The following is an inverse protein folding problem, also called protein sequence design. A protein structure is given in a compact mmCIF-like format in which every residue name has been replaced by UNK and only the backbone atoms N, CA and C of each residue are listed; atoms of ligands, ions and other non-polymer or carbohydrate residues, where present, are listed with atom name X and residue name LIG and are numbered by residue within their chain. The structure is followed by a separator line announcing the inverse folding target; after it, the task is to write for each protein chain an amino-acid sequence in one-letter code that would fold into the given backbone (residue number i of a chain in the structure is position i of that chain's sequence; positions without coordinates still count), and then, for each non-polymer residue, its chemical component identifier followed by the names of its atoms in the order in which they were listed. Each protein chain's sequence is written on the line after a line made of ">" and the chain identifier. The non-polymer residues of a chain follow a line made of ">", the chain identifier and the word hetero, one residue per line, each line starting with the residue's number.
data_IF_746356695327
#
_entry.id   IF_746356695327
#
_cell.length_a   1.000
_cell.length_b   1.000
_cell.length_c   1.000
_cell.angle_alpha   90.00
_cell.angle_beta   90.00
_cell.angle_gamma   90.00
#
_symmetry.space_group_name_H-M   'P 1'
#
loop_
_entity.id
_entity.type
_entity.pdbx_description
1 polymer ?
#
# COMPACT_ATOMS: atom_id res chain seq x y z
N UNK A 1 11.59 3.27 -6.73
CA UNK A 1 10.13 2.29 -6.89
C UNK A 1 11.28 1.77 -7.85
N UNK A 2 10.56 0.50 -8.07
CA UNK A 2 11.59 -0.86 -8.66
C UNK A 2 10.67 -0.82 -10.32
N UNK A 3 11.40 -0.79 -11.58
CA UNK A 3 10.82 -0.70 -12.71
C UNK A 3 9.85 -1.77 -12.89
N UNK A 4 8.69 -1.99 -13.15
CA UNK A 4 7.85 -2.69 -13.71
C UNK A 4 8.67 -4.28 -14.57
N UNK A 5 8.51 -5.51 -13.96
CA UNK A 5 8.45 -6.24 -15.02
C UNK A 5 6.92 -6.82 -15.16
N UNK A 6 6.96 -8.08 -16.19
CA UNK A 6 5.64 -8.52 -16.72
C UNK A 6 4.46 -8.80 -15.71
N UNK A 7 5.29 -9.29 -14.45
CA UNK A 7 4.22 -8.96 -13.83
C UNK A 7 3.59 -7.73 -13.06
N UNK A 8 4.51 -6.78 -12.48
CA UNK A 8 4.27 -5.43 -12.06
C UNK A 8 4.96 -5.31 -11.12
N UNK A 9 5.78 -6.59 -10.61
CA UNK A 9 6.23 -6.16 -9.11
C UNK A 9 7.67 -5.79 -9.51
N UNK A 10 8.36 -5.87 -9.92
CA UNK A 10 9.69 -5.17 -10.14
C UNK A 10 11.23 -6.44 -9.92
N UNK A 11 10.38 -7.45 -9.49
CA UNK A 11 11.22 -8.48 -9.07
C UNK A 11 12.51 -8.86 -9.85
N UNK A 12 12.18 -8.80 -11.67
CA UNK A 12 12.97 -8.74 -12.62
C UNK A 12 14.95 -8.02 -12.21
N UNK A 13 14.75 -6.30 -11.83
CA UNK A 13 15.49 -5.31 -11.14
C UNK A 13 16.13 -5.44 -10.10
N UNK A 14 15.79 -6.94 -9.13
CA UNK A 14 16.73 -6.95 -7.86
C UNK A 14 18.46 -6.96 -7.66
N UNK A 15 18.71 -8.10 -8.80
CA UNK A 15 20.09 -8.19 -9.13
C UNK A 15 20.46 -6.50 -9.41
N UNK A 16 20.41 -6.26 -10.56
CA UNK A 16 20.61 -4.95 -10.88
C UNK A 16 20.58 -4.26 -10.13
N UNK A 17 19.48 -3.74 -9.01
CA UNK A 17 19.45 -2.58 -8.41
C UNK A 17 20.79 -3.11 -6.81
N UNK A 18 21.35 -4.54 -6.80
CA UNK A 18 22.03 -4.77 -5.71
C UNK A 18 23.60 -4.03 -6.16
N UNK A 19 23.88 -4.89 -7.86
CA UNK A 19 25.18 -4.52 -8.27
C UNK A 19 25.22 -3.14 -8.59
N UNK A 20 24.33 -2.03 -8.64
CA UNK A 20 24.35 -0.27 -8.45
C UNK A 20 24.56 0.10 -7.46
N UNK A 21 24.33 -0.64 -6.09
CA UNK A 21 24.80 -0.55 -4.95
C UNK A 21 23.57 0.69 -4.37
N UNK A 22 22.66 0.10 -4.86
CA UNK A 22 21.05 0.27 -3.95
C UNK A 22 21.01 -0.69 -2.39
N UNK A 23 20.59 0.68 -1.78
CA UNK A 23 20.56 0.18 -0.16
C UNK A 23 19.43 -0.89 -0.28
N UNK A 24 18.39 -0.84 -0.70
CA UNK A 24 17.07 -1.46 -0.13
C UNK A 24 15.95 -1.32 -1.87
N UNK A 25 14.81 -2.25 -2.19
CA UNK A 25 14.20 -2.11 -3.04
C UNK A 25 12.86 -1.63 -2.40
N UNK A 26 11.57 -0.72 -3.29
CA UNK A 26 10.04 -0.86 -3.22
C UNK A 26 9.87 -1.74 -3.79
N UNK A 27 9.06 -2.75 -3.71
CA UNK A 27 7.89 -3.30 -4.34
C UNK A 27 6.86 -3.45 -4.30
N UNK A 28 5.75 -3.90 -5.07
CA UNK A 28 4.53 -3.59 -5.55
C UNK A 28 3.61 -4.85 -4.51
N UNK A 29 3.08 -4.10 -3.75
CA UNK A 29 2.34 -5.06 -2.70
C UNK A 29 1.15 -6.01 -3.55
N UNK A 30 0.31 -5.14 -4.06
CA UNK A 30 -0.65 -6.18 -4.95
C UNK A 30 -0.09 -6.89 -5.59
N UNK A 31 0.96 -6.46 -6.11
CA UNK A 31 0.94 -7.79 -7.00
C UNK A 31 1.86 -8.76 -6.29
N UNK A 32 2.96 -8.36 -5.05
CA UNK A 32 3.25 -9.95 -4.33
C UNK A 32 2.43 -10.45 -4.09
N UNK A 33 0.95 -9.76 -3.14
CA UNK A 33 -0.26 -10.57 -2.47
C UNK A 33 -0.68 -11.51 -3.43
N UNK A 34 -0.61 -11.65 -4.69
CA UNK A 34 -1.70 -12.35 -5.82
C UNK A 34 -0.70 -13.28 -5.99
N UNK A 35 0.55 -13.46 -6.12
CA UNK A 35 1.72 -14.19 -6.28
C UNK A 35 1.52 -16.18 -5.91
N UNK A 36 1.16 -17.01 -6.43
CA UNK A 36 1.42 -17.95 -5.83
C UNK A 36 2.81 -18.77 -4.92
N UNK A 37 2.85 -19.48 -3.85
CA UNK A 37 3.83 -19.32 -2.53
C UNK A 37 4.93 -19.56 -3.36
N UNK A 38 4.95 -20.34 -4.47
CA UNK A 38 6.57 -20.92 -4.89
C UNK A 38 7.19 -19.55 -6.26
N UNK A 39 6.09 -18.72 -6.43
CA UNK A 39 6.72 -17.41 -7.32
C UNK A 39 7.10 -16.86 -5.57
N UNK A 40 6.41 -16.64 -4.68
CA UNK A 40 6.74 -15.52 -3.88
C UNK A 40 8.32 -15.71 -3.12
N UNK A 41 8.40 -16.91 -2.78
CA UNK A 41 9.71 -17.64 -2.49
C UNK A 41 10.86 -16.97 -2.78
N UNK A 42 10.49 -17.50 -4.77
CA UNK A 42 11.43 -17.07 -5.71
C UNK A 42 12.11 -15.38 -5.28
N UNK A 43 11.12 -14.58 -4.78
CA UNK A 43 11.59 -13.03 -4.68
C UNK A 43 12.23 -13.18 -3.12
N UNK A 44 11.78 -13.79 -2.40
CA UNK A 44 12.59 -13.97 -1.10
C UNK A 44 13.70 -14.16 -1.59
N UNK A 45 14.08 -15.72 -1.90
CA UNK A 45 15.65 -15.94 -2.33
C UNK A 45 16.20 -14.74 -3.14
N UNK A 46 15.97 -14.03 -4.09
CA UNK A 46 16.29 -13.22 -5.34
C UNK A 46 16.52 -11.97 -4.14
N UNK A 47 15.80 -11.44 -3.19
CA UNK A 47 16.20 -10.43 -2.48
C UNK A 47 17.89 -10.68 -1.25
N UNK A 48 17.81 -12.18 -0.78
CA UNK A 48 18.64 -12.96 0.22
C UNK A 48 19.63 -12.93 -0.45
N UNK A 49 19.71 -13.67 -1.80
CA UNK A 49 21.18 -13.60 -2.61
C UNK A 49 21.89 -12.46 -3.09
N UNK A 50 20.58 -11.49 -3.35
CA UNK A 50 21.24 -10.14 -3.81
C UNK A 50 21.65 -9.61 -2.76
N UNK A 51 22.04 -9.28 -1.43
CA UNK A 51 22.15 -8.78 -0.16
C UNK A 51 21.16 -7.60 0.12
N UNK A 52 19.78 -7.23 -1.03
CA UNK A 52 19.13 -6.42 -0.99
C UNK A 52 18.03 -6.35 -0.21
N UNK A 53 17.82 -5.25 0.54
CA UNK A 53 16.74 -5.42 1.30
C UNK A 53 15.04 -5.10 0.98
N UNK A 54 13.82 -5.02 1.19
CA UNK A 54 12.42 -4.44 0.65
C UNK A 54 11.98 -4.04 2.21
N UNK A 55 12.56 -3.00 2.36
CA UNK A 55 12.37 -1.92 3.45
C UNK A 55 10.72 -1.12 3.28
N UNK A 56 9.91 -0.75 2.31
CA UNK A 56 8.90 -0.81 1.36
C UNK A 56 8.42 -1.08 0.75
N UNK A 57 6.89 -1.34 0.38
CA UNK A 57 5.90 -1.58 -0.56
C UNK A 57 5.07 -0.83 -0.68
N UNK A 58 5.09 -0.43 -2.19
CA UNK A 58 3.74 0.60 -2.40
C UNK A 58 2.74 -0.79 -3.33
N UNK A 59 1.44 0.30 -3.76
CA UNK A 59 0.32 -0.45 -4.10
C UNK A 59 -0.37 -1.08 -3.61
N UNK A 60 -1.12 -0.72 -1.94
CA UNK A 60 -1.52 -1.61 -1.28
C UNK A 60 -2.81 -2.46 -1.52
N UNK A 61 -3.48 -1.53 -2.09
CA UNK A 61 -4.88 -2.57 -2.98
C UNK A 61 -4.70 -2.53 -4.08
N UNK A 62 -4.65 -3.34 -5.27
CA UNK A 62 -5.20 -3.60 -6.51
C UNK A 62 -6.58 -2.59 -7.30
N UNK A 63 -6.44 -1.95 -8.59
CA UNK A 63 -7.35 -1.42 -9.01
C UNK A 63 -8.49 -1.51 -9.29
N UNK A 64 -9.06 -2.74 -9.06
CA UNK A 64 -10.16 -3.59 -8.69
C UNK A 64 -10.55 -3.82 -7.72
N UNK A 65 -10.24 -3.89 -6.61
CA UNK A 65 -10.42 -3.36 -5.39
C UNK A 65 -11.57 -2.25 -5.28
N UNK A 66 -12.73 -2.17 -4.13
CA UNK A 66 -13.34 -1.11 -4.18
C UNK A 66 -13.37 -0.67 -2.35
N UNK A 67 -12.76 0.10 -1.99
CA UNK A 67 -12.97 0.49 -0.20
C UNK A 67 -13.79 1.02 0.06
N UNK A 68 -14.54 1.93 -0.39
CA UNK A 68 -15.38 2.81 -0.69
C UNK A 68 -16.91 2.69 -1.60
N UNK A 69 -17.88 2.60 -1.02
CA UNK A 69 -19.13 2.43 -1.77
C UNK A 69 -20.50 1.59 -0.99
N UNK A 70 -21.45 1.41 -2.02
CA UNK A 70 -22.44 1.05 -0.85
C UNK A 70 -22.16 -0.61 -0.63
N UNK A 71 -21.63 -1.80 -1.71
CA UNK A 71 -21.70 -2.43 -1.59
C UNK A 71 -20.09 -3.22 -1.56
N UNK A 72 -19.62 -2.58 -0.54
CA UNK A 72 -18.00 -2.88 -0.04
C UNK A 72 -17.88 -4.48 0.49
N UNK A 73 -17.04 -5.28 0.05
CA UNK A 73 -17.23 -6.65 0.94
C UNK A 73 -15.74 -6.76 1.49
N UNK A 74 -16.10 -6.43 2.99
CA UNK A 74 -15.30 -6.09 3.94
C UNK A 74 -14.58 -7.56 4.40
N UNK A 75 -15.35 -8.82 4.36
CA UNK A 75 -14.51 -10.10 4.49
C UNK A 75 -13.52 -10.13 3.70
N UNK A 76 -13.50 -9.88 2.49
CA UNK A 76 -13.01 -9.71 1.38
C UNK A 76 -11.41 -8.88 1.37
N UNK A 77 -12.02 -7.90 1.26
CA UNK A 77 -11.11 -6.88 2.09
C UNK A 77 -10.01 -7.57 3.09
N UNK A 78 -10.53 -7.80 4.18
CA UNK A 78 -10.07 -8.22 5.71
C UNK A 78 -8.74 -9.50 5.23
N UNK A 79 -9.57 -10.24 4.19
CA UNK A 79 -8.54 -11.56 3.94
C UNK A 79 -7.67 -10.99 3.20
N UNK A 80 -8.23 -10.22 2.14
CA UNK A 80 -6.39 -9.42 1.41
C UNK A 80 -5.60 -8.86 2.21
N UNK A 81 -6.00 -8.40 3.00
CA UNK A 81 -5.28 -7.70 3.57
C UNK A 81 -4.29 -8.07 4.83
N UNK A 82 -5.15 -9.46 5.68
CA UNK A 82 -3.96 -10.28 5.95
C UNK A 82 -3.02 -10.83 5.10
N UNK A 83 -3.23 -11.73 3.89
CA UNK A 83 -2.41 -12.02 3.05
C UNK A 83 -1.38 -11.14 2.51
N UNK A 84 -1.91 -10.08 2.20
CA UNK A 84 -0.97 -8.57 2.01
C UNK A 84 0.14 -8.17 2.72
N UNK A 85 -0.45 -7.98 4.60
CA UNK A 85 1.08 -7.75 5.03
C UNK A 85 1.24 -8.69 6.14
N UNK A 86 1.14 -10.31 5.62
CA UNK A 86 1.89 -11.42 6.02
C UNK A 86 3.22 -11.49 4.90
N UNK A 87 3.04 -11.21 3.76
CA UNK A 87 3.78 -11.28 2.74
C UNK A 87 5.09 -10.19 2.89
N UNK A 88 4.27 -9.09 2.97
CA UNK A 88 4.99 -7.75 3.34
C UNK A 88 6.02 -8.57 4.88
N UNK A 89 5.34 -8.46 5.90
CA UNK A 89 6.34 -9.42 7.08
C UNK A 89 7.47 -10.05 6.93
N UNK A 90 6.64 -11.07 5.92
CA UNK A 90 7.54 -11.98 5.18
C UNK A 90 8.96 -12.00 4.81
N UNK A 91 8.77 -10.34 3.86
CA UNK A 91 9.94 -9.93 3.50
C UNK A 91 10.49 -9.11 4.06
N UNK A 92 10.41 -8.41 5.24
CA UNK A 92 10.93 -7.58 6.36
C UNK A 92 10.50 -6.23 5.85
N UNK A 93 9.63 -6.19 5.01
CA UNK A 93 8.90 -4.90 5.00
C UNK A 93 8.46 -3.76 6.29
N UNK A 94 8.72 -2.79 7.13
CA UNK A 94 8.76 -1.79 7.42
C UNK A 94 7.82 -0.93 7.39
N UNK A 95 7.62 -0.23 6.15
CA UNK A 95 6.28 0.42 5.28
C UNK A 95 6.00 0.54 4.63
N UNK A 96 4.09 -0.04 4.43
CA UNK A 96 3.53 0.18 3.60
C UNK A 96 2.81 1.44 3.24
N UNK A 97 3.35 1.84 1.59
CA UNK A 97 2.21 2.93 1.20
C UNK A 97 1.03 2.78 0.67
N UNK A 98 0.02 3.46 1.67
CA UNK A 98 -1.58 3.68 1.06
C UNK A 98 -1.66 4.52 0.26
N UNK A 99 -1.31 4.43 -0.79
CA UNK A 99 -1.95 5.65 -2.20
C UNK A 99 -3.03 4.52 -2.38
N UNK A 100 -3.50 3.86 -3.26
CA UNK A 100 -4.48 3.01 -3.80
C UNK A 100 -5.68 4.01 -4.29
N UNK A 101 -4.85 5.05 -5.36
CA UNK A 101 -5.94 5.80 -6.09
C UNK A 101 -7.35 4.96 -6.61
N UNK A 102 -7.50 4.28 -6.93
CA UNK A 102 -8.74 3.58 -8.05
C UNK A 102 -9.70 2.76 -6.67
N UNK A 103 -8.92 1.67 -6.01
CA UNK A 103 -9.43 1.54 -4.87
C UNK A 103 -9.93 2.51 -3.97
N UNK A 104 -9.80 3.54 -3.26
CA UNK A 104 -10.10 4.10 -2.30
C UNK A 104 -11.26 5.37 -3.12
N UNK A 105 -10.91 5.65 -4.24
CA UNK A 105 -12.36 6.96 -4.61
C UNK A 105 -13.59 6.73 -4.45
N UNK A 106 -14.32 7.50 -4.14
CA UNK A 106 -16.04 7.42 -3.81
C UNK A 106 -16.63 7.31 -5.29
N UNK A 107 -17.34 6.45 -5.35
CA UNK A 107 -17.93 6.29 -6.73
C UNK A 107 -19.18 7.69 -6.12
N UNK A 108 -19.34 7.85 -7.47
CA UNK A 108 -20.19 8.87 -7.94
C UNK A 108 -21.57 8.57 -7.43
N UNK A 109 -22.16 9.85 -6.68
CA UNK A 109 -23.74 10.12 -5.64
C UNK A 109 -23.60 9.14 -4.46
N UNK A 110 -22.47 8.46 -4.03
CA UNK A 110 -21.99 7.92 -2.52
C UNK A 110 -21.44 9.14 -1.88
N UNK A 111 -22.01 9.34 -0.19
CA UNK A 111 -21.44 10.28 0.29
C UNK A 111 -20.06 10.13 0.76
N UNK A 112 -19.45 11.22 0.38
CA UNK A 112 -17.97 10.86 0.74
C UNK A 112 -17.53 11.02 2.31
N UNK A 113 -18.53 11.47 3.12
CA UNK A 113 -18.20 11.41 4.67
C UNK A 113 -18.59 9.67 4.79
N UNK A 114 -19.34 8.89 4.37
CA UNK A 114 -19.46 7.36 4.20
C UNK A 114 -18.02 6.70 4.26
N UNK A 115 -18.05 6.68 3.10
CA UNK A 115 -16.58 6.82 2.02
C UNK A 115 -15.16 7.05 3.18
N UNK A 116 -15.84 8.08 3.95
CA UNK A 116 -14.39 8.58 4.96
C UNK A 116 -14.40 7.12 6.24
N UNK A 117 -15.69 7.14 6.77
CA UNK A 117 -15.82 6.18 7.51
C UNK A 117 -15.24 4.64 7.24
N UNK A 118 -15.70 4.38 6.08
CA UNK A 118 -15.16 2.64 5.68
C UNK A 118 -13.85 2.77 5.29
N UNK A 119 -13.15 3.93 5.07
CA UNK A 119 -12.09 3.81 4.60
C UNK A 119 -11.06 4.36 6.20
N UNK A 120 -11.89 4.83 7.15
CA UNK A 120 -10.95 4.60 8.45
C UNK A 120 -11.06 3.36 9.32
N UNK A 121 -11.87 3.09 9.11
CA UNK A 121 -12.81 1.66 9.71
C UNK A 121 -11.58 0.61 9.51
N UNK A 122 -11.44 0.43 7.86
CA UNK A 122 -10.81 -0.49 7.34
C UNK A 122 -9.06 -0.68 7.36
N UNK A 123 -8.54 0.83 7.77
CA UNK A 123 -7.09 1.20 7.91
C UNK A 123 -7.14 1.18 9.64
N UNK A 124 -8.08 1.15 10.59
CA UNK A 124 -8.03 0.76 11.62
C UNK A 124 -7.62 -0.97 11.45
N UNK A 125 -8.20 -1.62 11.13
CA UNK A 125 -8.19 -3.17 10.78
C UNK A 125 -7.19 -3.24 10.88
N UNK A 126 -6.65 -2.34 9.40
CA UNK A 126 -5.43 -3.15 8.96
C UNK A 126 -4.27 -2.78 9.99
N UNK A 127 -4.15 -1.67 10.68
CA UNK A 127 -2.73 -1.12 11.59
C UNK A 127 -3.29 -2.29 12.77
N UNK A 128 -3.84 -3.20 12.63
CA UNK A 128 -3.90 -4.32 14.35
C UNK A 128 -3.07 -5.18 13.69
N UNK A 129 -3.33 -5.72 12.25
CA UNK A 129 -2.71 -6.67 11.52
C UNK A 129 -1.60 -6.31 11.18
N UNK A 130 -1.18 -5.00 11.02
CA UNK A 130 0.55 -4.88 10.74
C UNK A 130 0.87 -4.86 11.70
N UNK A 131 0.57 -4.34 12.81
CA UNK A 131 1.39 -4.00 14.53
C UNK A 131 1.79 -5.44 14.62
N UNK A 132 1.71 -6.74 14.35
CA UNK A 132 1.91 -8.26 14.46
C UNK A 132 3.41 -8.28 13.53
N UNK A 133 3.44 -7.44 12.37
CA UNK A 133 4.67 -7.78 11.63
C UNK A 133 5.42 -6.54 12.11
N UNK A 134 5.29 -5.26 12.74
CA UNK A 134 5.69 -4.09 12.75
C UNK A 134 6.05 -3.43 11.86
N UNK A 135 5.10 -3.40 10.97
CA UNK A 135 4.51 -2.88 9.80
C UNK A 135 4.12 -1.23 10.13
N UNK A 136 4.51 -0.06 9.48
CA UNK A 136 4.15 1.04 9.29
C UNK A 136 3.30 1.35 8.32
N UNK A 137 1.76 1.89 8.38
CA UNK A 137 1.08 1.89 7.53
C UNK A 137 0.76 3.30 7.04
N UNK A 138 1.30 3.82 5.64
CA UNK A 138 1.71 5.26 5.78
C UNK A 138 0.65 5.80 4.52
N UNK A 139 -0.56 6.23 4.89
CA UNK A 139 -1.34 7.46 3.93
C UNK A 139 -0.66 8.00 3.00
N UNK A 140 -1.22 8.29 1.39
CA UNK A 140 -0.39 8.34 0.27
C UNK A 140 -1.69 9.34 -0.04
N UNK A 141 -1.47 10.88 0.67
CA UNK A 141 -2.68 11.96 -0.66
C UNK A 141 -2.32 11.61 -1.65
N UNK A 142 -3.10 11.92 -3.15
CA UNK A 142 -2.96 11.54 -4.43
C UNK A 142 -3.22 13.24 -4.95
N UNK A 143 -3.02 13.25 -6.22
CA UNK A 143 -3.43 14.20 -6.81
C UNK A 143 -4.78 13.90 -7.45
N UNK A 144 -5.47 14.90 -7.23
CA UNK A 144 -7.19 14.50 -8.07
C UNK A 144 -7.29 14.07 -9.43
N UNK A 145 -6.56 13.95 -10.24
CA UNK A 145 -6.13 13.13 -11.58
C UNK A 145 -6.05 11.66 -11.14
N UNK A 146 -5.77 11.08 -10.07
CA UNK A 146 -5.48 9.77 -9.38
C UNK A 146 -6.43 9.41 -8.52
N UNK A 147 -7.31 10.22 -7.47
CA UNK A 147 -8.41 10.11 -6.84
C UNK A 147 -9.32 11.01 -6.49
N UNK A 148 -10.59 10.65 -6.50
CA UNK A 148 -11.21 12.34 -5.88
C UNK A 148 -11.60 11.87 -4.83
N UNK A 149 -10.58 11.49 -3.88
CA UNK A 149 -10.31 11.27 -2.14
C UNK A 149 -9.49 11.19 -1.29
N UNK A 150 -9.01 12.06 -0.54
CA UNK A 150 -7.90 11.91 0.23
C UNK A 150 -6.51 12.96 -0.98
N UNK A 151 -6.91 14.06 -1.06
CA UNK A 151 -5.89 14.73 -2.27
C UNK A 151 -5.44 16.22 -1.45
N UNK A 152 -4.85 16.12 -0.49
CA UNK A 152 -4.60 17.11 0.47
C UNK A 152 -3.46 16.55 1.68
N UNK A 153 -2.36 16.94 2.04
CA UNK A 153 -1.89 16.57 3.03
C UNK A 153 -2.14 16.83 4.55
N UNK A 154 -2.97 17.55 4.27
CA UNK A 154 -4.20 17.73 5.50
C UNK A 154 -5.06 16.87 5.86
N UNK A 155 -6.02 16.27 4.84
CA UNK A 155 -6.70 15.44 4.72
C UNK A 155 -6.20 14.00 5.28
N UNK A 156 -5.05 14.02 4.63
CA UNK A 156 -3.98 12.52 5.11
C UNK A 156 -3.87 12.59 6.47
N UNK A 157 -2.84 13.35 6.88
CA UNK A 157 -3.10 13.96 8.56
C UNK A 157 -4.51 13.48 9.58
N UNK A 158 -5.64 14.56 9.24
CA UNK A 158 -6.84 14.24 9.50
C UNK A 158 -7.25 12.94 9.70
N UNK A 159 -6.92 11.86 8.31
CA UNK A 159 -7.33 10.49 8.19
C UNK A 159 -6.66 9.95 8.96
N UNK A 160 -5.34 10.06 9.34
CA UNK A 160 -4.60 8.96 10.24
C UNK A 160 -4.85 9.51 11.67
N UNK A 161 -5.79 10.85 11.84
CA UNK A 161 -5.84 10.94 13.27
C UNK A 161 -7.31 10.32 13.76
N UNK A 162 -8.00 10.02 12.57
CA UNK A 162 -9.70 9.65 12.97
C UNK A 162 -9.43 8.08 12.90
N UNK A 163 -8.23 7.62 12.13
CA UNK A 163 -7.93 6.28 12.62
C UNK A 163 -7.42 5.73 13.58
N UNK A 164 -7.27 6.65 14.80
CA UNK A 164 -6.62 6.64 15.62
C UNK A 164 -5.55 5.37 16.06
N UNK A 165 -4.83 5.07 14.89
CA UNK A 165 -3.85 3.66 15.30
C UNK A 165 -2.26 3.87 14.94
N UNK A 166 -1.37 3.56 16.15
CA UNK A 166 0.03 4.00 16.20
C UNK A 166 0.50 3.46 15.25
N UNK A 167 0.31 2.25 14.02
CA UNK A 167 0.57 1.90 13.24
C UNK A 167 0.23 2.71 11.59
N UNK A 168 -0.54 4.05 11.59
CA UNK A 168 -1.45 4.38 10.91
C UNK A 168 -0.58 6.16 10.68
N UNK A 169 0.16 6.44 9.83
CA UNK A 169 0.62 7.60 9.56
C UNK A 169 0.03 8.39 8.36
N UNK A 170 0.56 9.49 8.39
CA UNK A 170 0.83 10.32 6.54
C UNK A 170 2.19 10.17 6.18
N UNK A 171 1.98 10.40 4.45
CA UNK A 171 3.20 10.58 4.53
C UNK A 171 3.09 12.26 3.50
N UNK A 172 4.18 12.62 3.16
CA UNK A 172 4.24 13.53 2.00
C UNK A 172 4.88 13.21 0.96
N UNK A 173 4.60 12.73 -0.34
CA UNK A 173 5.10 13.33 -1.68
C UNK A 173 4.99 14.08 -2.23
N UNK A 174 6.22 14.84 -2.56
CA UNK A 174 6.49 16.42 -3.04
C UNK A 174 5.30 16.66 -4.44
N UNK A 175 5.58 15.20 -5.00
CA UNK A 175 4.77 15.27 -6.81
C UNK A 175 3.32 15.56 -6.39
N UNK A 176 2.78 14.72 -5.88
CA UNK A 176 1.44 14.91 -5.11
C UNK A 176 0.99 16.07 -4.13
N UNK A 177 2.05 16.72 -3.61
CA UNK A 177 1.88 18.40 -3.22
C UNK A 177 1.81 19.59 -4.19
N UNK A 178 3.25 19.49 -4.97
CA UNK A 178 2.91 20.28 -5.55
C UNK A 178 1.20 20.72 -6.67
N UNK A 179 1.04 19.51 -6.85
CA UNK A 179 -0.71 19.80 -7.37
C UNK A 179 -1.80 19.57 -6.40
N UNK A 180 -1.68 19.73 -5.45
CA UNK A 180 -2.85 20.56 -4.27
C UNK A 180 -2.87 21.70 -4.55
N UNK A 181 -2.74 22.44 -5.53
CA UNK A 181 -2.94 23.57 -5.78
C UNK A 181 -4.25 23.99 -6.41
#
# INVERSE_FOLDING_TARGET
>A
MVAEDAAGIGTNKIGALAALGYDYAELLLCGLAKLPEEAFWQVQNELTQSGLRCEACNGFFPTDFRLTGPDIKKDQIREYIARALDRAGALGVERVVFGSGPAKSVPSGFPVSEGWKQVAEMLHDAGEIARQYQILIAIEPLRRQESNFINTYQEGCRLAKDVAHPNVKSLVDFYHLVEEQ
#
